data_IF_696393527766
#
_entry.id   IF_696393527766
#
_cell.length_a   1.000
_cell.length_b   1.000
_cell.length_c   1.000
_cell.angle_alpha   90.00
_cell.angle_beta   90.00
_cell.angle_gamma   90.00
#
_symmetry.space_group_name_H-M   'P 1'
#
loop_
_entity.id
_entity.type
_entity.pdbx_description
1 polymer ?
#
# COMPACT_ATOMS: atom_id res chain seq x y z
N UNK A 1 -17.10 -37.71 42.03
CA UNK A 1 -16.43 -38.12 40.77
C UNK A 1 -15.10 -36.88 40.59
N UNK A 2 -14.08 -36.25 41.62
CA UNK A 2 -13.04 -36.12 42.15
C UNK A 2 -11.68 -36.62 41.67
N UNK A 3 -11.71 -38.16 41.30
CA UNK A 3 -10.64 -38.66 41.45
C UNK A 3 -9.77 -38.86 40.36
N UNK A 4 -9.79 -37.79 39.44
CA UNK A 4 -9.28 -37.62 38.09
C UNK A 4 -8.68 -36.54 37.83
N UNK A 5 -7.99 -35.43 39.02
CA UNK A 5 -7.00 -34.53 38.52
C UNK A 5 -5.69 -34.90 38.64
N UNK A 6 -4.83 -34.78 38.46
CA UNK A 6 -3.48 -35.04 38.39
C UNK A 6 -2.64 -34.22 39.63
N UNK A 7 -2.27 -34.95 40.70
CA UNK A 7 -1.64 -34.47 41.75
C UNK A 7 -0.92 -32.86 41.82
N UNK A 8 -0.01 -32.95 40.63
CA UNK A 8 0.23 -31.45 39.95
C UNK A 8 -1.15 -29.96 40.60
N UNK A 9 -2.06 -30.50 39.86
CA UNK A 9 -3.10 -29.58 39.81
C UNK A 9 -3.91 -29.55 41.23
N UNK A 10 -3.40 -30.30 42.49
CA UNK A 10 -4.00 -30.30 43.91
C UNK A 10 -3.42 -28.97 44.57
N UNK A 11 -2.45 -28.59 44.02
CA UNK A 11 -1.70 -27.76 44.39
C UNK A 11 -1.59 -26.29 44.50
N UNK A 12 -2.65 -25.34 45.14
CA UNK A 12 -3.02 -23.99 45.20
C UNK A 12 -2.10 -23.45 44.19
N UNK A 13 -0.61 -22.79 44.60
CA UNK A 13 -0.25 -22.54 43.42
C UNK A 13 0.17 -22.66 42.07
N UNK A 14 -0.22 -23.71 42.14
CA UNK A 14 0.50 -24.28 40.35
C UNK A 14 -0.96 -24.27 39.78
N UNK A 15 -1.91 -25.10 40.67
CA UNK A 15 -3.19 -24.12 39.42
C UNK A 15 -3.34 -22.95 39.28
N UNK A 16 -2.86 -21.85 40.90
CA UNK A 16 -3.39 -20.25 40.20
C UNK A 16 -2.41 -19.83 39.37
N UNK A 17 -0.59 -20.28 39.17
CA UNK A 17 -0.08 -20.20 38.03
C UNK A 17 -0.07 -20.90 37.00
N UNK A 18 -0.98 -22.08 36.92
CA UNK A 18 -1.34 -22.00 35.51
C UNK A 18 -2.58 -21.51 34.95
N UNK A 19 -3.41 -20.95 35.92
CA UNK A 19 -4.70 -19.79 35.90
C UNK A 19 -3.97 -18.71 34.98
N UNK A 20 -2.74 -18.17 35.81
CA UNK A 20 -2.48 -16.70 35.46
C UNK A 20 -1.84 -17.26 34.24
N UNK A 21 -0.83 -18.03 33.88
CA UNK A 21 0.00 -18.21 32.35
C UNK A 21 -1.15 -18.17 31.33
N UNK A 22 -2.16 -19.17 31.24
CA UNK A 22 -3.66 -19.07 30.50
C UNK A 22 -3.83 -17.59 30.69
N UNK A 23 -4.15 -17.10 31.68
CA UNK A 23 -4.65 -15.59 31.34
C UNK A 23 -3.97 -14.64 30.72
N UNK A 24 -3.00 -14.96 31.18
CA UNK A 24 -1.69 -13.95 30.18
C UNK A 24 -1.22 -14.49 28.59
N UNK A 25 -1.91 -15.44 27.98
CA UNK A 25 -1.73 -15.81 26.80
C UNK A 25 -3.13 -15.42 26.12
N UNK A 26 -4.21 -15.41 26.68
CA UNK A 26 -5.54 -15.56 25.99
C UNK A 26 -6.17 -13.91 26.20
N UNK A 27 -5.91 -13.64 27.74
CA UNK A 27 -6.87 -12.31 27.90
C UNK A 27 -5.86 -11.28 27.69
N UNK A 28 -5.18 -11.06 27.84
CA UNK A 28 -4.08 -9.96 28.10
C UNK A 28 -3.86 -9.24 26.83
N UNK A 29 -3.47 -8.22 26.48
CA UNK A 29 -4.01 -7.00 25.28
C UNK A 29 -3.11 -7.28 24.41
N UNK A 30 -2.05 -8.07 24.48
CA UNK A 30 -1.24 -8.45 23.31
C UNK A 30 -1.69 -10.21 23.30
N UNK A 31 -2.81 -10.26 22.86
CA UNK A 31 -3.08 -11.29 22.32
C UNK A 31 -2.42 -11.40 21.24
N UNK A 32 -2.15 -13.31 20.81
CA UNK A 32 -1.86 -13.76 19.26
C UNK A 32 -2.80 -12.77 18.05
N UNK A 33 -3.63 -12.64 18.31
CA UNK A 33 -4.71 -11.65 17.46
C UNK A 33 -4.29 -10.15 17.24
N UNK A 34 -4.11 -9.40 18.02
CA UNK A 34 -3.10 -8.10 18.12
C UNK A 34 -2.22 -7.98 17.29
N UNK A 35 -1.21 -9.36 17.47
CA UNK A 35 -0.12 -9.63 16.94
C UNK A 35 -0.37 -9.45 15.50
N UNK A 36 -0.94 -10.47 15.29
CA UNK A 36 -1.20 -10.85 13.38
C UNK A 36 -1.60 -10.03 12.75
N UNK A 37 -2.86 -8.74 13.43
CA UNK A 37 -3.23 -7.68 12.90
C UNK A 37 -1.98 -6.70 12.47
N UNK A 38 -1.31 -6.50 13.41
CA UNK A 38 -0.55 -5.84 13.90
C UNK A 38 1.02 -5.77 12.64
N UNK A 39 1.07 -6.79 12.45
CA UNK A 39 1.74 -7.23 11.11
C UNK A 39 1.39 -7.24 10.08
N UNK A 40 0.26 -7.53 9.82
CA UNK A 40 -0.89 -7.53 9.04
C UNK A 40 -0.75 -5.87 8.14
N UNK A 41 -0.86 -4.79 9.14
CA UNK A 41 -1.03 -4.05 9.11
C UNK A 41 0.73 -2.81 8.73
N UNK A 42 1.82 -3.28 9.32
CA UNK A 42 2.99 -3.04 8.62
C UNK A 42 2.85 -3.67 7.73
N UNK A 43 2.91 -4.82 6.93
CA UNK A 43 2.70 -4.96 5.19
C UNK A 43 2.29 -4.30 4.35
N UNK A 44 0.88 -3.60 5.34
CA UNK A 44 -0.34 -3.05 4.49
C UNK A 44 0.57 -1.37 4.00
N UNK A 45 1.12 -0.99 5.73
CA UNK A 45 1.90 0.28 5.01
C UNK A 45 3.21 0.37 4.33
N UNK A 46 3.89 -0.99 4.47
CA UNK A 46 5.20 -0.84 3.73
C UNK A 46 4.68 -0.74 2.09
N UNK A 47 3.99 -1.37 1.30
CA UNK A 47 3.18 -1.59 0.43
C UNK A 47 3.09 -0.08 0.06
N UNK A 48 1.78 0.49 1.60
CA UNK A 48 1.83 2.06 0.77
C UNK A 48 2.84 3.09 0.18
N UNK A 49 3.97 2.80 1.72
CA UNK A 49 5.35 3.61 1.07
C UNK A 49 5.58 3.42 0.09
N UNK A 50 6.02 2.13 -0.39
CA UNK A 50 6.48 1.52 -1.85
C UNK A 50 5.52 2.10 -2.96
N UNK A 51 4.62 1.85 -3.20
CA UNK A 51 3.47 2.91 -3.94
C UNK A 51 3.64 4.16 -4.22
N UNK A 52 3.56 4.89 -3.10
CA UNK A 52 3.51 6.25 -2.83
C UNK A 52 5.37 7.19 -3.44
N UNK A 53 6.05 6.34 -2.81
CA UNK A 53 7.57 6.40 -3.12
C UNK A 53 7.54 6.45 -4.76
N UNK A 54 7.12 5.25 -5.56
CA UNK A 54 6.86 5.27 -6.97
C UNK A 54 6.17 6.16 -7.53
N UNK A 55 4.89 6.84 -6.68
CA UNK A 55 4.18 8.13 -7.26
C UNK A 55 4.81 9.32 -7.33
N UNK A 56 5.91 9.71 -6.66
CA UNK A 56 6.35 10.81 -6.14
C UNK A 56 6.97 10.65 -7.50
N UNK A 57 7.96 9.61 -7.61
CA UNK A 57 9.18 9.57 -8.46
C UNK A 57 8.58 9.98 -10.19
N UNK A 58 7.72 9.39 -10.56
CA UNK A 58 7.00 9.37 -11.49
C UNK A 58 6.23 11.46 -11.97
N UNK A 59 5.74 11.55 -10.60
CA UNK A 59 4.84 12.86 -10.68
C UNK A 59 6.30 14.11 -10.88
N UNK A 60 7.33 13.47 -9.97
CA UNK A 60 8.74 14.40 -9.91
C UNK A 60 9.31 15.32 -11.69
N UNK A 61 9.28 13.15 -12.72
CA UNK A 61 9.67 13.24 -13.93
C UNK A 61 8.39 13.87 -14.62
N UNK A 62 6.99 14.19 -14.68
CA UNK A 62 5.96 15.03 -15.15
C UNK A 62 6.55 16.34 -14.85
N UNK A 63 6.40 16.74 -13.58
CA UNK A 63 7.03 18.41 -13.11
C UNK A 63 8.03 18.56 -13.73
N UNK A 64 9.48 17.91 -14.09
CA UNK A 64 10.15 18.17 -15.00
C UNK A 64 10.46 18.71 -16.34
N UNK A 65 9.45 17.93 -16.85
CA UNK A 65 8.92 18.07 -18.12
C UNK A 65 7.55 19.08 -18.57
N UNK A 66 6.97 19.72 -17.26
CA UNK A 66 5.73 20.69 -17.13
C UNK A 66 6.34 22.05 -16.82
N UNK A 67 7.72 21.73 -15.96
CA UNK A 67 8.23 22.91 -15.64
C UNK A 67 9.13 23.55 -16.08
N UNK A 68 10.27 22.54 -16.76
CA UNK A 68 11.48 22.61 -16.80
C UNK A 68 11.77 24.04 -17.86
N UNK A 69 11.63 23.50 -18.91
CA UNK A 69 11.84 24.72 -20.07
C UNK A 69 10.73 25.11 -21.08
N UNK A 70 10.04 26.09 -21.99
CA UNK A 70 9.39 25.98 -22.59
C UNK A 70 9.38 25.11 -24.26
N UNK A 71 10.37 24.38 -24.11
CA UNK A 71 10.14 23.12 -25.16
C UNK A 71 9.80 22.17 -24.65
N UNK A 72 10.12 21.68 -23.53
CA UNK A 72 9.11 20.73 -22.92
C UNK A 72 8.11 21.01 -22.64
N UNK A 73 7.74 22.26 -22.03
CA UNK A 73 6.20 22.45 -22.24
C UNK A 73 5.21 22.27 -23.12
N UNK A 74 6.13 22.94 -24.24
CA UNK A 74 5.15 22.79 -25.28
C UNK A 74 5.20 21.45 -25.79
N UNK A 75 5.92 20.36 -25.98
CA UNK A 75 6.55 19.13 -26.22
C UNK A 75 4.98 18.71 -25.14
N UNK A 76 4.78 18.79 -23.95
CA UNK A 76 4.14 18.31 -23.22
C UNK A 76 2.45 18.74 -23.25
N UNK A 77 2.41 19.83 -23.58
CA UNK A 77 1.32 20.42 -24.14
C UNK A 77 0.55 20.05 -25.13
N UNK A 78 1.69 19.70 -26.60
CA UNK A 78 1.31 18.97 -27.85
C UNK A 78 0.84 17.65 -27.45
N UNK A 79 1.86 16.53 -26.74
CA UNK A 79 1.42 15.42 -26.67
C UNK A 79 0.45 15.31 -25.67
N UNK A 80 0.31 15.56 -24.28
CA UNK A 80 -0.53 15.40 -23.74
C UNK A 80 -2.38 15.73 -23.90
N UNK A 81 -2.25 17.39 -24.47
CA UNK A 81 -3.53 17.42 -24.74
C UNK A 81 -3.78 18.00 -26.17
N UNK A 82 -2.74 17.55 -26.86
CA UNK A 82 -2.93 17.92 -28.71
C UNK A 82 -2.82 19.94 -28.66
N UNK A 83 -2.50 20.58 -28.10
CA UNK A 83 -2.69 21.60 -28.35
C UNK A 83 -2.13 22.63 -29.16
N UNK A 84 -2.63 23.03 -30.03
CA UNK A 84 -2.18 23.87 -31.38
C UNK A 84 -2.21 25.39 -30.96
N UNK A 85 -1.13 26.10 -31.66
CA UNK A 85 -1.12 27.46 -31.77
C UNK A 85 -2.45 27.50 -33.44
N UNK A 86 -2.82 29.16 -32.77
CA UNK A 86 -4.03 29.58 -33.72
C UNK A 86 -3.70 29.80 -35.43
N UNK A 87 -2.08 29.56 -35.36
CA UNK A 87 -1.41 30.00 -36.80
C UNK A 87 -1.38 28.49 -37.18
N UNK A 88 -1.49 27.37 -36.52
CA UNK A 88 -1.12 26.32 -37.05
C UNK A 88 -1.89 24.78 -37.33
N UNK A 89 -2.21 24.30 -37.73
CA UNK A 89 -3.02 22.82 -37.88
C UNK A 89 -2.43 21.92 -37.92
N UNK A 90 -3.19 21.02 -36.87
CA UNK A 90 -2.67 19.44 -36.59
C UNK A 90 -3.35 18.32 -36.94
N UNK A 91 -2.80 17.58 -37.66
CA UNK A 91 -3.58 16.55 -38.00
C UNK A 91 -3.38 15.39 -37.23
N UNK A 92 -4.29 14.39 -36.47
CA UNK A 92 -4.33 13.18 -35.66
C UNK A 92 -4.26 12.13 -37.52
N UNK A 93 -3.19 11.33 -37.28
CA UNK A 93 -3.36 10.11 -38.04
C UNK A 93 -3.83 8.99 -37.33
N UNK A 94 -5.05 8.43 -37.73
CA UNK A 94 -5.56 7.27 -37.10
C UNK A 94 -5.75 6.47 -38.58
N UNK A 95 -5.85 4.67 -37.81
CA UNK A 95 -5.73 3.46 -38.70
C UNK A 95 -7.16 3.27 -39.49
N UNK A 96 -7.59 2.32 -40.05
CA UNK A 96 -8.74 2.13 -40.50
C UNK A 96 -9.90 2.24 -39.47
N UNK A 97 -9.48 1.70 -38.18
CA UNK A 97 -10.49 0.97 -37.08
C UNK A 97 -10.61 2.83 -36.00
N UNK A 98 -9.97 3.87 -36.43
CA UNK A 98 -9.60 5.09 -35.86
C UNK A 98 -9.31 5.22 -34.51
N UNK A 99 -8.20 4.11 -34.76
CA UNK A 99 -7.54 4.17 -33.50
C UNK A 99 -6.05 4.89 -34.03
N UNK A 100 -5.56 6.21 -33.38
CA UNK A 100 -4.19 6.21 -33.28
C UNK A 100 -2.55 5.51 -33.57
N UNK A 101 -2.27 6.39 -34.72
CA UNK A 101 -1.18 4.72 -34.83
C UNK A 101 0.12 5.03 -33.91
N UNK A 102 0.20 6.13 -33.47
CA UNK A 102 1.40 6.39 -32.17
C UNK A 102 0.50 6.68 -31.29
N UNK A 103 1.57 5.66 -30.34
CA UNK A 103 1.22 5.32 -28.57
C UNK A 103 2.24 6.15 -27.60
#
# INVERSE_FOLDING_TARGET
MLQKIPPFFRNFYVATALALLVWMTFFDANNFIAQFRNLAKLTELQREIDYYSTQIDTIRADQHEVLGSDRLREKYAREKYLMKKPTEDVFVVVDSLNEPLEK
#
